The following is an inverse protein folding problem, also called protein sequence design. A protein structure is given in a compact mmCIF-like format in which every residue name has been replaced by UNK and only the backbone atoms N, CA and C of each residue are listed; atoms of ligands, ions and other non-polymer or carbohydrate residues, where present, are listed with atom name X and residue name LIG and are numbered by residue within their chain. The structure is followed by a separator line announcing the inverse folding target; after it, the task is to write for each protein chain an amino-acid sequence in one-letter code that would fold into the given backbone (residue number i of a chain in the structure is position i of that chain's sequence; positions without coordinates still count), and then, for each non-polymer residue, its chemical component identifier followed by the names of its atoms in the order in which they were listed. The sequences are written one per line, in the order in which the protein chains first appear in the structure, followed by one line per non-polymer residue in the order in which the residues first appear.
data_IF_585004155995
#
_entry.id   IF_585004155995
#
_cell.length_a   1.000
_cell.length_b   1.000
_cell.length_c   1.000
_cell.angle_alpha   90.00
_cell.angle_beta   90.00
_cell.angle_gamma   90.00
#
_symmetry.space_group_name_H-M   'P 1'
#
loop_
_entity.id
_entity.type
_entity.pdbx_description
1 polymer ?
#
# COMPACT_ATOMS: atom_id res chain seq x y z
N UNK A 1 -25.66 -4.06 -11.43
CA UNK A 1 -24.34 -3.12 -12.27
C UNK A 1 -23.82 -2.54 -11.45
N UNK A 2 -22.29 -3.91 -11.15
CA UNK A 2 -21.23 -3.28 -9.94
C UNK A 2 -20.58 -1.97 -11.16
N UNK A 3 -21.08 -0.78 -10.36
CA UNK A 3 -20.12 0.31 -10.69
C UNK A 3 -18.61 -0.07 -10.83
N UNK A 4 -17.80 -0.01 -11.70
CA UNK A 4 -16.38 0.27 -11.68
C UNK A 4 -15.78 1.84 -11.33
N UNK A 5 -15.49 1.41 -9.82
CA UNK A 5 -14.86 2.66 -9.52
C UNK A 5 -13.20 2.55 -10.29
N UNK A 6 -13.16 4.31 -10.37
CA UNK A 6 -11.59 4.37 -11.07
C UNK A 6 -11.23 5.37 -10.45
N UNK A 7 -9.79 5.93 -10.49
CA UNK A 7 -9.14 6.92 -10.29
C UNK A 7 -8.06 7.10 -11.07
N UNK A 8 -8.21 8.95 -11.73
CA UNK A 8 -7.39 9.00 -12.57
C UNK A 8 -6.14 10.14 -11.75
N UNK A 9 -4.90 9.50 -12.48
CA UNK A 9 -3.46 10.69 -12.37
C UNK A 9 -2.99 11.30 -13.40
N UNK A 10 -3.07 12.65 -13.93
CA UNK A 10 -2.41 13.28 -14.66
C UNK A 10 -1.00 13.48 -14.44
N UNK A 11 0.20 13.00 -15.34
CA UNK A 11 1.74 13.04 -14.91
C UNK A 11 1.92 13.75 -16.29
N UNK A 12 3.73 14.32 -16.37
CA UNK A 12 3.90 14.78 -16.87
C UNK A 12 4.54 13.28 -17.82
N UNK A 13 4.15 12.32 -17.52
CA UNK A 13 4.91 11.47 -18.28
C UNK A 13 3.31 11.03 -19.19
N UNK A 14 2.18 11.25 -19.29
CA UNK A 14 0.96 10.61 -19.25
C UNK A 14 -0.30 10.51 -18.12
N UNK A 15 -1.31 9.95 -18.40
CA UNK A 15 -2.28 10.37 -17.30
C UNK A 15 -2.77 8.27 -17.09
N UNK A 16 -2.45 8.15 -15.47
CA UNK A 16 -2.20 6.66 -15.46
C UNK A 16 -3.91 6.54 -14.59
N UNK A 17 -4.50 5.43 -15.05
CA UNK A 17 -5.47 4.90 -14.74
C UNK A 17 -5.62 3.77 -13.62
N UNK A 18 -5.97 3.86 -12.55
CA UNK A 18 -6.37 3.02 -11.95
C UNK A 18 -7.63 2.12 -11.27
N UNK A 19 -7.71 1.10 -11.58
CA UNK A 19 -9.45 0.31 -11.26
C UNK A 19 -9.58 -0.26 -10.12
N UNK A 20 -10.28 0.12 -9.41
CA UNK A 20 -11.05 -1.10 -7.87
C UNK A 20 -11.04 -2.84 -8.65
N UNK A 21 -9.97 -3.29 -9.22
CA UNK A 21 -10.27 -4.96 -9.03
C UNK A 21 -9.16 -5.58 -8.11
N UNK A 22 -9.49 -6.42 -7.39
CA UNK A 22 -8.97 -7.54 -6.53
C UNK A 22 -7.32 -7.79 -7.13
N UNK A 23 -7.52 -7.88 -8.15
CA UNK A 23 -6.40 -8.27 -9.36
C UNK A 23 -5.45 -7.29 -9.54
N UNK A 24 -6.06 -6.31 -9.23
CA UNK A 24 -4.98 -5.22 -9.44
C UNK A 24 -4.22 -4.51 -7.94
N UNK A 25 -4.62 -4.91 -7.12
CA UNK A 25 -4.07 -5.13 -5.86
C UNK A 25 -3.21 -6.42 -5.37
N UNK A 26 -1.85 -6.00 -4.93
CA UNK A 26 -1.36 -7.47 -4.43
C UNK A 26 0.00 -6.73 -3.45
N UNK A 27 -0.23 -7.81 -2.55
CA UNK A 27 0.69 -7.86 -1.48
C UNK A 27 2.12 -8.58 -1.78
N UNK A 28 3.17 -7.95 -1.84
CA UNK A 28 4.25 -8.27 -2.13
C UNK A 28 5.36 -9.20 -1.31
N UNK A 29 4.95 -8.27 0.20
CA UNK A 29 5.70 -8.36 1.11
C UNK A 29 4.83 -7.72 2.27
N UNK A 30 5.10 -8.93 3.63
CA UNK A 30 4.03 -8.30 5.18
C UNK A 30 5.89 -8.91 6.09
N UNK A 31 6.01 -7.54 6.49
CA UNK A 31 6.93 -7.50 8.14
C UNK A 31 6.00 -7.85 9.07
N UNK A 32 6.61 -8.79 9.85
CA UNK A 32 5.75 -8.24 11.58
C UNK A 32 7.42 -7.49 12.48
N UNK A 33 6.90 -7.24 13.69
CA UNK A 33 7.77 -6.51 14.59
C UNK A 33 8.20 -7.14 15.38
N UNK A 34 9.87 -7.25 15.52
CA UNK A 34 10.81 -8.54 16.19
C UNK A 34 11.89 -6.47 16.96
N UNK A 35 12.70 -7.25 18.14
CA UNK A 35 13.16 -6.84 18.39
C UNK A 35 14.46 -5.84 18.48
N UNK A 36 14.75 -6.22 16.93
CA UNK A 36 15.60 -5.67 15.96
C UNK A 36 15.35 -4.87 14.54
N UNK A 37 14.00 -4.62 14.85
CA UNK A 37 12.91 -4.62 13.27
C UNK A 37 11.90 -4.21 14.13
N UNK A 38 11.53 -2.97 15.34
CA UNK A 38 10.45 -2.67 15.78
C UNK A 38 9.20 -1.99 15.41
N UNK A 39 9.03 -2.30 13.92
CA UNK A 39 7.33 -1.90 13.07
C UNK A 39 7.26 -2.61 12.70
N UNK A 40 5.96 -2.67 12.10
CA UNK A 40 5.06 -3.94 10.88
C UNK A 40 5.16 -2.80 9.49
N UNK A 41 5.49 -3.45 9.02
CA UNK A 41 5.36 -3.52 6.88
C UNK A 41 4.66 -4.15 6.33
N UNK A 42 3.69 -3.66 5.12
CA UNK A 42 3.23 -3.87 4.45
C UNK A 42 3.97 -3.54 3.06
N UNK A 43 4.38 -4.20 1.93
CA UNK A 43 4.94 -3.56 0.61
C UNK A 43 3.24 -4.42 -0.07
N UNK A 44 2.79 -3.09 -0.90
CA UNK A 44 1.50 -3.04 -1.74
C UNK A 44 1.66 -2.78 -3.06
N UNK A 45 1.83 -3.40 -4.15
CA UNK A 45 1.58 -3.83 -5.18
C UNK A 45 0.21 -3.32 -5.74
N UNK A 46 -0.10 -1.85 -7.10
CA UNK A 46 -1.14 -1.25 -7.68
C UNK A 46 -0.96 -1.47 -8.82
N UNK A 47 -1.56 -1.65 -10.27
CA UNK A 47 -1.78 -1.99 -11.49
C UNK A 47 -2.47 -0.29 -11.70
N UNK A 48 -2.05 0.07 -12.90
CA UNK A 48 -2.61 1.11 -13.59
C UNK A 48 -2.18 0.87 -14.59
N UNK A 49 -3.26 1.89 -15.57
CA UNK A 49 -2.65 1.77 -17.07
C UNK A 49 -2.43 3.13 -17.23
N UNK A 50 -1.73 3.59 -18.18
CA UNK A 50 -0.50 4.70 -18.71
C UNK A 50 -1.44 4.58 -19.97
N UNK A 51 -1.64 5.91 -20.31
CA UNK A 51 -2.31 6.62 -21.65
C UNK A 51 -1.17 7.46 -21.80
N UNK A 52 -0.11 7.69 -23.19
CA UNK A 52 0.23 8.52 -23.34
C UNK A 52 0.02 8.18 -25.01
N UNK A 53 0.14 9.54 -25.62
CA UNK A 53 0.15 10.04 -27.31
C UNK A 53 -1.09 8.86 -27.25
N UNK A 54 -2.06 9.21 -26.94
CA UNK A 54 -3.17 8.87 -27.71
C UNK A 54 -3.45 7.47 -27.45
N UNK A 55 -2.53 6.60 -27.10
CA UNK A 55 -1.92 5.21 -27.06
C UNK A 55 -2.19 4.70 -25.49
N UNK A 56 -2.51 3.32 -25.04
CA UNK A 56 -3.03 2.63 -24.29
C UNK A 56 -1.51 1.87 -24.07
N UNK A 57 -0.62 2.25 -23.17
CA UNK A 57 0.18 1.07 -22.91
C UNK A 57 -0.40 -0.15 -22.37
N UNK A 58 0.87 -1.07 -21.97
CA UNK A 58 0.28 -2.75 -21.44
C UNK A 58 0.31 -2.22 -19.82
N UNK A 59 -0.72 -3.38 -18.72
CA UNK A 59 -0.62 -2.45 -17.49
C UNK A 59 0.59 -2.31 -16.99
N UNK A 60 1.00 -1.66 -15.90
CA UNK A 60 1.96 -1.61 -15.02
C UNK A 60 1.86 -1.63 -13.94
N UNK A 61 2.79 -2.00 -12.49
CA UNK A 61 2.29 -2.06 -11.48
C UNK A 61 3.82 -1.52 -10.30
N UNK A 62 2.92 -0.62 -10.27
CA UNK A 62 3.78 -0.04 -9.07
C UNK A 62 3.38 -0.17 -7.64
N UNK A 63 4.76 -0.08 -6.61
CA UNK A 63 5.05 -0.73 -5.22
C UNK A 63 4.61 1.01 -4.19
N UNK A 64 4.43 0.56 -3.38
CA UNK A 64 4.58 1.58 -2.36
C UNK A 64 4.42 0.44 -0.76
N UNK A 65 5.19 1.10 0.73
CA UNK A 65 5.03 0.40 1.56
C UNK A 65 4.23 1.50 2.68
N UNK A 66 3.23 1.07 3.37
CA UNK A 66 3.14 1.08 4.69
C UNK A 66 3.56 0.54 5.89
N UNK A 67 4.05 1.63 6.72
CA UNK A 67 4.89 1.01 7.84
C UNK A 67 4.07 1.74 9.21
N UNK A 68 4.58 0.85 10.24
CA UNK A 68 3.78 1.47 11.65
C UNK A 68 4.95 1.10 12.66
N UNK A 69 5.22 1.84 13.80
CA UNK A 69 6.15 1.45 14.60
C UNK A 69 4.91 0.29 15.44
N UNK A 70 6.09 -0.42 16.55
CA UNK A 70 5.39 -1.30 17.11
C UNK A 70 4.25 -1.14 17.86
N UNK A 71 3.92 -0.27 18.09
CA UNK A 71 2.35 0.17 19.17
C UNK A 71 1.47 0.56 18.01
N UNK A 72 2.04 0.79 16.66
CA UNK A 72 0.80 1.38 15.13
C UNK A 72 0.21 2.99 16.30
N UNK A 73 1.43 3.65 16.47
CA UNK A 73 0.89 4.77 17.00
C UNK A 73 1.03 6.01 15.55
N UNK A 74 2.59 5.43 14.62
CA UNK A 74 2.80 6.19 13.89
C UNK A 74 3.08 5.66 12.85
N UNK A 75 2.65 6.57 11.36
CA UNK A 75 2.39 5.36 9.97
C UNK A 75 2.90 6.47 8.91
N UNK A 76 4.06 5.78 8.25
CA UNK A 76 5.17 6.60 7.38
C UNK A 76 4.70 5.26 6.09
N UNK A 77 4.34 6.29 5.24
CA UNK A 77 4.72 5.63 3.65
C UNK A 77 6.05 5.56 3.13
N UNK A 78 6.63 4.78 2.94
CA UNK A 78 7.62 4.66 1.93
C UNK A 78 7.77 4.11 0.39
N UNK A 79 8.83 4.67 -0.06
CA UNK A 79 9.20 4.42 -1.83
C UNK A 79 9.75 2.80 -1.24
N UNK A 80 9.83 1.95 -2.59
CA UNK A 80 10.27 1.22 -3.18
C UNK A 80 11.62 1.51 -3.56
N UNK A 81 12.43 0.29 -3.60
CA UNK A 81 13.38 0.73 -4.58
C UNK A 81 13.49 0.28 -5.72
N UNK A 82 12.75 -0.29 -6.90
CA UNK A 82 12.63 -0.31 -7.46
C UNK A 82 10.96 -0.15 -8.28
N UNK A 83 10.29 0.56 -8.97
CA UNK A 83 9.08 0.37 -9.41
C UNK A 83 7.99 0.98 -8.30
N UNK A 84 8.43 2.34 -7.49
CA UNK A 84 7.89 3.00 -6.33
C UNK A 84 6.81 3.80 -7.32
N UNK A 85 5.67 3.80 -6.53
CA UNK A 85 4.39 4.81 -6.68
C UNK A 85 4.56 6.28 -7.12
N UNK A 86 5.49 6.38 -6.24
CA UNK A 86 5.94 8.18 -6.03
C UNK A 86 7.26 8.15 -6.69
N UNK A 87 7.77 7.44 -7.29
CA UNK A 87 9.08 7.72 -7.92
C UNK A 87 9.06 8.48 -9.69
N UNK A 88 10.16 9.15 -9.62
CA UNK A 88 9.83 9.94 -11.15
C UNK A 88 9.13 11.35 -11.13
N UNK A 89 7.76 11.39 -10.41
CA UNK A 89 7.05 12.39 -9.69
C UNK A 89 6.90 13.71 -9.04
N UNK A 90 6.62 14.95 -9.97
CA UNK A 90 7.11 16.16 -9.19
C UNK A 90 5.74 16.41 -7.79
N UNK A 91 6.32 17.40 -6.92
CA UNK A 91 5.19 17.48 -5.94
C UNK A 91 3.57 17.39 -5.83
N UNK A 92 3.65 17.86 -6.96
CA UNK A 92 2.08 17.97 -7.15
C UNK A 92 1.27 16.27 -7.56
N UNK A 93 2.16 15.75 -8.36
CA UNK A 93 1.75 14.65 -8.73
C UNK A 93 2.33 13.64 -7.59
N UNK A 94 3.13 13.80 -6.46
CA UNK A 94 3.23 13.08 -5.09
C UNK A 94 2.20 13.15 -4.50
N UNK A 95 1.25 14.29 -4.36
CA UNK A 95 0.51 14.77 -3.84
C UNK A 95 -0.94 13.89 -4.15
N UNK A 96 -1.06 14.17 -5.67
CA UNK A 96 -1.99 13.64 -5.97
C UNK A 96 -1.94 11.88 -6.03
N UNK A 97 -0.93 11.33 -5.86
CA UNK A 97 -0.88 9.90 -5.53
C UNK A 97 -0.34 9.34 -3.94
N UNK A 98 -0.58 10.75 -3.43
CA UNK A 98 -0.94 10.44 -2.12
C UNK A 98 -2.63 10.81 -1.58
N UNK A 99 -3.34 11.39 -2.05
CA UNK A 99 -4.71 11.48 -2.23
C UNK A 99 -5.16 10.01 -3.23
N UNK A 100 -4.53 9.55 -3.96
CA UNK A 100 -5.01 8.39 -4.61
C UNK A 100 -4.79 7.11 -3.50
N UNK A 101 -4.09 7.20 -2.81
CA UNK A 101 -3.83 5.77 -1.49
C UNK A 101 -4.62 6.26 -0.75
N UNK A 102 -5.06 7.88 0.00
CA UNK A 102 -5.66 7.97 1.20
C UNK A 102 -6.93 8.02 0.90
N UNK A 103 -7.71 8.91 -0.33
CA UNK A 103 -8.86 9.36 -0.75
C UNK A 103 -9.58 7.62 -1.16
N UNK A 104 -8.76 7.04 -2.01
CA UNK A 104 -9.62 6.04 -3.38
C UNK A 104 -9.05 4.51 -2.47
N UNK A 105 -7.99 4.39 -2.92
CA UNK A 105 -7.00 3.10 -2.59
C UNK A 105 -7.71 2.45 -1.61
N UNK A 106 -7.25 2.67 -0.37
CA UNK A 106 -7.72 2.28 1.23
C UNK A 106 -9.18 2.15 1.10
N UNK A 107 -9.73 2.43 0.92
CA UNK A 107 -11.33 2.70 0.50
C UNK A 107 -11.98 1.72 -0.39
N UNK A 108 -11.09 1.69 -1.24
CA UNK A 108 -11.95 0.27 -2.11
C UNK A 108 -12.09 -0.91 -2.03
N UNK A 109 -12.97 -1.69 -2.46
CA UNK A 109 -13.53 -2.99 -2.19
C UNK A 109 -12.27 -4.17 -2.18
N UNK A 110 -11.43 -3.56 -3.21
CA UNK A 110 -9.93 -4.66 -3.72
C UNK A 110 -9.28 -4.61 -2.32
N UNK A 111 -8.66 -3.08 -2.19
CA UNK A 111 -7.73 -3.35 -1.21
C UNK A 111 -8.50 -4.58 0.10
N UNK A 112 -10.00 -3.83 0.69
CA UNK A 112 -10.32 -4.18 1.99
C UNK A 112 -10.52 -5.79 1.42
N UNK A 113 -10.75 -6.37 0.44
CA UNK A 113 -10.28 -7.90 -0.06
C UNK A 113 -9.49 -8.57 0.48
N UNK A 114 -8.48 -7.83 0.08
CA UNK A 114 -7.17 -8.50 0.03
C UNK A 114 -6.65 -8.40 1.57
N UNK A 115 -6.76 -7.33 2.07
CA UNK A 115 -6.33 -7.15 3.53
C UNK A 115 -7.00 -8.05 4.27
N UNK A 116 -8.37 -8.40 4.00
CA UNK A 116 -9.46 -9.07 4.67
C UNK A 116 -8.52 -10.99 4.26
N UNK A 117 -8.39 -10.94 3.16
CA UNK A 117 -7.86 -12.77 2.58
C UNK A 117 -6.77 -12.80 3.47
N UNK A 118 -5.81 -11.81 3.82
CA UNK A 118 -4.59 -11.72 4.30
C UNK A 118 -4.88 -11.95 6.18
N UNK A 119 -5.86 -11.38 6.08
CA UNK A 119 -6.31 -11.92 7.92
C UNK A 119 -6.78 -13.36 8.21
N UNK A 120 -7.54 -13.77 7.34
CA UNK A 120 -7.94 -14.87 7.36
C UNK A 120 -7.05 -16.13 7.25
N UNK A 121 -5.59 -15.91 6.40
CA UNK A 121 -4.54 -16.76 6.03
C UNK A 121 -3.82 -17.13 7.40
N UNK A 122 -3.64 -15.75 7.51
CA UNK A 122 -2.39 -15.48 9.34
C UNK A 122 -3.97 -15.97 10.39
N UNK A 123 -5.22 -16.31 10.19
CA UNK A 123 -6.05 -17.33 11.39
C UNK A 123 -5.75 -18.40 11.51
N UNK A 124 -5.99 -19.01 9.80
CA UNK A 124 -5.19 -20.58 10.07
C UNK A 124 -3.94 -20.78 9.99
N UNK A 125 -3.05 -20.36 10.25
CA UNK A 125 -1.95 -20.47 10.68
C UNK A 125 -1.15 -21.58 11.43
N UNK A 126 -0.89 -22.56 11.79
CA UNK A 126 -1.09 -23.11 12.52
C UNK A 126 0.65 -23.42 13.73
N UNK A 127 0.08 -22.36 14.60
CA UNK A 127 0.76 -21.64 15.64
C UNK A 127 1.44 -22.74 16.98
N UNK A 128 2.99 -22.72 17.29
CA UNK A 128 2.68 -23.72 18.60
C UNK A 128 3.90 -23.81 19.72
N UNK A 129 4.10 -22.26 19.39
CA UNK A 129 4.89 -21.33 20.28
C UNK A 129 4.20 -19.98 20.95
N UNK A 130 4.39 -19.75 21.98
CA UNK A 130 3.56 -18.39 22.65
C UNK A 130 4.26 -17.19 21.82
N UNK A 131 5.57 -17.22 21.19
CA UNK A 131 6.23 -16.62 20.43
C UNK A 131 5.61 -16.31 18.90
N UNK A 132 5.21 -17.17 18.58
CA UNK A 132 4.46 -17.50 16.85
C UNK A 132 3.05 -16.42 17.16
N UNK A 133 2.64 -17.50 18.15
CA UNK A 133 1.14 -16.53 18.60
C UNK A 133 1.44 -15.16 18.81
N UNK A 134 2.16 -14.16 19.87
CA UNK A 134 2.11 -13.01 19.59
C UNK A 134 2.60 -12.46 18.17
N UNK A 135 3.46 -13.08 17.35
CA UNK A 135 3.36 -12.67 16.18
C UNK A 135 2.55 -12.61 14.78
N UNK A 136 1.52 -13.54 14.88
CA UNK A 136 0.39 -13.69 14.08
C UNK A 136 -0.81 -12.96 14.62
N UNK A 137 -1.01 -12.86 16.46
CA UNK A 137 -1.92 -11.56 16.49
C UNK A 137 -1.72 -10.16 16.18
N UNK A 138 0.10 -9.90 16.49
CA UNK A 138 0.54 -8.52 16.00
C UNK A 138 0.17 -8.67 15.19
N UNK A 139 0.53 -9.49 13.93
CA UNK A 139 0.20 -8.99 12.36
C UNK A 139 -1.40 -8.88 12.32
N UNK A 140 -2.26 -9.88 12.67
CA UNK A 140 -3.47 -9.57 12.48
C UNK A 140 -4.02 -8.10 12.75
N UNK A 141 -3.47 -7.67 14.25
CA UNK A 141 -3.79 -6.28 14.75
C UNK A 141 -3.64 -4.93 13.54
N UNK A 142 -2.41 -5.34 13.36
CA UNK A 142 -1.57 -4.63 11.79
C UNK A 142 -2.41 -4.44 11.03
N UNK A 143 -3.40 -5.84 10.51
CA UNK A 143 -3.60 -5.47 9.11
C UNK A 143 -5.16 -5.12 9.31
N UNK A 144 -5.49 -5.24 10.75
CA UNK A 144 -6.78 -4.35 11.32
C UNK A 144 -7.11 -2.75 11.29
N UNK A 145 -5.62 -2.27 11.62
CA UNK A 145 -5.66 -1.27 11.41
C UNK A 145 -5.37 -0.45 10.34
N UNK A 146 -5.03 -1.27 8.97
CA UNK A 146 -4.83 -0.70 7.97
C UNK A 146 -6.38 -0.49 7.59
N UNK A 147 -7.33 -1.49 7.49
CA UNK A 147 -8.69 -1.58 7.38
C UNK A 147 -9.48 -0.44 7.81
N UNK A 148 -8.98 0.09 9.07
CA UNK A 148 -9.49 1.18 9.84
C UNK A 148 -8.54 2.80 9.61
N UNK A 149 -8.07 2.72 8.52
CA UNK A 149 -6.95 3.95 8.45
C UNK A 149 -8.36 5.16 7.93
N UNK A 150 -8.18 6.32 8.19
CA UNK A 150 -8.64 7.29 7.51
C UNK A 150 -7.98 8.10 6.60
N UNK A 151 -8.32 8.79 5.82
CA UNK A 151 -7.85 9.84 4.95
C UNK A 151 -6.68 10.52 5.40
N UNK A 152 -6.70 11.19 6.83
CA UNK A 152 -6.23 12.33 7.24
C UNK A 152 -5.30 11.71 8.20
N UNK A 153 -5.07 10.58 8.66
CA UNK A 153 -3.62 9.70 8.55
C UNK A 153 -3.16 9.64 7.56
N UNK A 154 -3.19 9.27 6.08
CA UNK A 154 -2.52 8.98 5.03
C UNK A 154 -2.24 10.26 4.56
N UNK A 155 -2.60 11.45 4.24
CA UNK A 155 -2.53 12.50 3.80
C UNK A 155 -1.46 12.93 4.93
N UNK A 156 -1.45 12.77 6.45
CA UNK A 156 -0.50 13.42 7.25
C UNK A 156 1.07 12.79 7.20
N UNK A 157 0.99 12.03 6.39
CA UNK A 157 1.96 10.45 6.93
C UNK A 157 3.22 11.16 6.16
N UNK A 158 4.87 10.90 6.33
CA UNK A 158 5.60 11.29 5.58
C UNK A 158 5.79 10.60 4.55
N UNK A 159 6.02 10.75 3.28
CA UNK A 159 6.77 9.95 2.81
C UNK A 159 8.27 9.91 2.15
N UNK A 160 8.69 8.78 2.72
CA UNK A 160 10.05 8.23 2.97
C UNK A 160 10.65 7.49 2.14
N UNK A 161 11.62 8.31 1.21
CA UNK A 161 12.54 7.28 0.34
C UNK A 161 13.48 6.33 0.97
N UNK A 162 13.90 5.21 0.26
CA UNK A 162 14.60 4.16 0.86
C UNK A 162 16.40 5.26 0.94
N UNK A 163 16.31 5.33 2.39
CA UNK A 163 18.22 5.90 2.43
C UNK A 163 19.13 5.55 1.64
N UNK A 164 19.35 4.45 0.61
CA UNK A 164 20.20 4.11 -0.18
C UNK A 164 20.48 5.11 -1.16
N UNK A 165 19.52 5.93 -0.94
CA UNK A 165 19.58 6.86 -1.92
C UNK A 165 19.81 8.38 -2.11
N UNK A 166 20.35 8.62 -0.71
CA UNK A 166 21.16 10.19 -0.48
C UNK A 166 22.62 9.64 -1.15
N UNK A 167 22.45 10.25 -2.16
CA UNK A 167 23.58 10.88 -2.83
C UNK A 167 23.53 11.86 -3.89
#
# INVERSE_FOLDING_TARGET
MNVLDAKIINTQYGMETYLDFVENVEVKELHYSTEIAPFYEITIGVEYFLLKEEKYYDSRKNYFRIRMNADMSCMTLRETKTESLFAVKNEFERDATKELVGEWLIKTNAFNQVINDLIEQKKMENVQTEEHIQIVLGTIRFLDKLLKLNTEVILGANVERDPEYAH
#
